data_IF_181916817934
#
_entry.id   IF_181916817934
#
_cell.length_a   1.000
_cell.length_b   1.000
_cell.length_c   1.000
_cell.angle_alpha   90.00
_cell.angle_beta   90.00
_cell.angle_gamma   90.00
#
_symmetry.space_group_name_H-M   'P 1'
#
loop_
_entity.id
_entity.type
_entity.pdbx_description
1 polymer ?
#
# COMPACT_ATOMS: atom_id res chain seq x y z
N UNK A 1 -0.05 19.33 -3.15
CA UNK A 1 0.28 20.25 -3.26
C UNK A 1 1.05 21.38 -2.17
N UNK A 2 0.05 21.89 -1.78
CA UNK A 2 -0.37 23.11 -0.51
C UNK A 2 0.67 22.95 0.54
N UNK A 3 1.13 21.95 0.88
CA UNK A 3 1.97 21.71 2.12
C UNK A 3 3.21 21.41 1.34
N UNK A 4 3.41 21.45 0.31
CA UNK A 4 5.33 21.45 -0.44
C UNK A 4 5.35 23.26 -0.65
N UNK A 5 4.55 23.65 -0.85
CA UNK A 5 4.71 25.36 -0.60
C UNK A 5 4.43 25.78 0.57
N UNK A 6 4.21 25.53 1.30
CA UNK A 6 4.30 26.09 2.77
C UNK A 6 5.60 25.52 3.30
N UNK A 7 6.17 24.08 2.93
CA UNK A 7 7.43 23.56 3.50
C UNK A 7 8.00 24.48 3.01
N UNK A 8 8.44 24.91 1.73
CA UNK A 8 9.38 26.00 0.94
C UNK A 8 9.76 27.38 1.04
N UNK A 9 8.21 27.65 1.92
CA UNK A 9 8.07 29.54 2.26
C UNK A 9 8.04 29.44 3.77
N UNK A 10 7.96 28.63 4.42
CA UNK A 10 7.72 28.65 6.18
C UNK A 10 8.25 27.57 6.79
N UNK A 11 9.02 26.35 6.28
CA UNK A 11 9.44 25.70 6.70
C UNK A 11 8.53 24.74 8.03
N UNK A 12 6.93 24.98 7.37
CA UNK A 12 6.55 24.10 8.27
C UNK A 12 5.77 23.26 7.40
N UNK A 13 5.54 21.99 7.50
CA UNK A 13 4.59 20.89 7.27
C UNK A 13 3.47 19.94 7.92
N UNK A 14 2.33 19.88 7.78
CA UNK A 14 2.12 18.62 8.20
C UNK A 14 1.54 17.70 7.88
N UNK A 15 2.04 16.75 7.97
CA UNK A 15 2.15 15.31 7.28
C UNK A 15 0.76 14.23 8.40
N UNK A 16 -0.09 13.74 7.44
CA UNK A 16 -1.13 12.68 7.87
C UNK A 16 -0.92 11.66 7.07
N UNK A 17 -1.51 10.41 7.26
CA UNK A 17 -1.35 9.14 6.66
C UNK A 17 -2.43 9.18 5.21
N UNK A 18 -3.51 10.08 5.42
CA UNK A 18 -4.01 10.85 4.04
C UNK A 18 -2.95 10.82 3.39
N UNK A 19 -1.95 12.03 3.69
CA UNK A 19 -1.25 13.20 2.40
C UNK A 19 -0.09 12.91 2.36
N UNK A 20 0.31 11.67 3.00
CA UNK A 20 1.62 10.81 3.07
C UNK A 20 2.57 10.83 1.79
N UNK A 21 1.39 10.09 1.04
CA UNK A 21 1.82 9.75 -0.15
C UNK A 21 2.39 10.80 -0.91
N UNK A 22 0.81 11.89 -1.29
CA UNK A 22 1.19 12.49 -2.10
C UNK A 22 2.24 13.57 -1.58
N UNK A 23 2.67 13.53 -0.63
CA UNK A 23 3.85 14.28 0.40
C UNK A 23 5.48 14.17 -0.11
N UNK A 24 4.76 12.42 0.04
CA UNK A 24 6.53 12.30 -0.10
C UNK A 24 7.04 11.91 -1.48
N UNK A 25 6.15 11.43 -2.35
CA UNK A 25 5.94 11.93 -4.11
C UNK A 25 6.56 13.49 -4.41
N UNK A 26 5.97 14.20 -3.58
CA UNK A 26 6.55 16.08 -4.22
C UNK A 26 7.72 15.97 -3.55
N UNK A 27 8.00 15.68 -2.56
CA UNK A 27 9.30 16.34 -2.05
C UNK A 27 10.43 15.28 -2.57
N UNK A 28 9.92 13.89 -2.90
CA UNK A 28 11.13 13.34 -3.84
C UNK A 28 10.96 13.94 -5.38
N UNK A 29 9.95 14.74 -5.99
CA UNK A 29 10.12 14.98 -7.46
C UNK A 29 10.85 16.05 -7.44
N UNK A 30 10.66 17.37 -5.91
CA UNK A 30 11.47 18.29 -5.82
C UNK A 30 12.87 18.40 -5.15
N UNK A 31 13.29 16.80 -4.95
CA UNK A 31 14.75 16.54 -4.14
C UNK A 31 14.54 17.37 -3.28
N UNK A 32 13.62 17.48 -2.25
CA UNK A 32 13.37 17.74 -1.11
C UNK A 32 13.74 16.92 0.05
N UNK A 33 15.09 16.63 0.61
CA UNK A 33 15.40 15.23 1.10
C UNK A 33 15.08 15.17 2.23
N UNK A 34 15.36 16.65 3.12
CA UNK A 34 15.03 16.62 4.79
C UNK A 34 13.65 16.33 4.62
N UNK A 35 12.62 16.69 4.10
CA UNK A 35 11.04 16.57 3.68
C UNK A 35 11.05 15.05 3.17
N UNK A 36 11.87 14.12 2.90
CA UNK A 36 11.42 13.24 2.34
C UNK A 36 11.77 12.61 3.76
N UNK A 37 12.84 12.51 4.32
CA UNK A 37 13.18 11.77 5.31
C UNK A 37 11.77 12.10 6.71
N UNK A 38 11.66 13.35 6.84
CA UNK A 38 10.37 13.53 7.50
C UNK A 38 8.90 12.84 7.82
N UNK A 39 8.75 12.79 6.21
CA UNK A 39 7.71 12.36 5.53
C UNK A 39 8.12 10.59 5.53
N UNK A 40 9.41 9.82 5.52
CA UNK A 40 9.63 8.57 5.68
C UNK A 40 9.22 8.06 6.85
N UNK A 41 9.97 8.82 8.32
CA UNK A 41 10.19 8.90 9.33
C UNK A 41 8.90 8.33 10.05
N UNK A 42 7.73 9.40 9.59
CA UNK A 42 6.42 9.56 9.73
C UNK A 42 5.46 8.26 9.73
N UNK A 43 5.79 7.91 7.56
CA UNK A 43 5.20 7.32 7.47
C UNK A 43 5.78 5.19 8.39
N UNK A 44 6.83 5.21 8.97
CA UNK A 44 7.24 4.66 9.82
C UNK A 44 6.75 4.04 10.99
N UNK A 45 6.39 5.13 11.76
CA UNK A 45 6.22 5.73 13.23
C UNK A 45 4.81 5.19 13.56
N UNK A 46 3.87 5.91 12.05
CA UNK A 46 2.46 5.98 12.12
C UNK A 46 2.18 4.79 11.70
N UNK A 47 2.17 4.44 10.61
CA UNK A 47 1.49 2.99 9.93
C UNK A 47 1.12 1.95 10.73
N UNK A 48 -0.10 1.50 10.84
CA UNK A 48 -0.75 0.25 11.38
C UNK A 48 -1.39 -0.63 10.67
N UNK A 49 -1.52 -1.55 11.01
CA UNK A 49 -2.20 -2.37 10.36
C UNK A 49 -3.46 -2.09 10.00
N UNK A 50 -4.42 -1.43 10.35
CA UNK A 50 -5.40 -0.73 10.52
C UNK A 50 -5.46 0.08 9.08
N UNK A 51 -4.42 0.59 9.15
CA UNK A 51 -3.90 1.60 8.12
C UNK A 51 -3.36 1.51 6.69
N UNK A 52 -2.50 0.32 7.13
CA UNK A 52 -1.91 -0.25 5.87
C UNK A 52 -2.35 -0.31 4.25
N UNK A 53 -3.60 -1.07 4.32
CA UNK A 53 -4.05 -1.05 3.26
C UNK A 53 -4.42 -0.13 2.55
N UNK A 54 -5.33 1.08 3.29
CA UNK A 54 -5.56 2.34 3.05
C UNK A 54 -4.46 3.38 2.12
N UNK A 55 -2.89 3.41 2.76
CA UNK A 55 -1.97 3.97 2.58
C UNK A 55 -1.38 3.27 1.26
N UNK A 56 -1.53 1.88 1.30
CA UNK A 56 -0.82 1.01 0.06
C UNK A 56 -1.75 1.20 -1.12
N UNK A 57 -2.96 1.34 -0.99
CA UNK A 57 -4.09 1.80 -2.31
C UNK A 57 -3.58 3.03 -2.78
N UNK A 58 -3.44 3.98 -2.10
CA UNK A 58 -3.24 5.46 -2.06
C UNK A 58 -2.20 5.47 -2.74
N UNK A 59 -1.01 4.87 -2.59
CA UNK A 59 0.14 4.87 -3.38
C UNK A 59 0.01 4.13 -4.72
N UNK A 60 -0.81 3.86 -5.06
CA UNK A 60 -1.28 3.27 -6.94
C UNK A 60 -1.06 4.58 -7.63
N UNK A 61 -1.68 5.65 -7.02
CA UNK A 61 -1.58 6.85 -7.99
C UNK A 61 0.08 7.26 -8.12
N UNK A 62 1.16 6.64 -7.47
CA UNK A 62 2.50 7.23 -7.93
C UNK A 62 3.88 6.47 -7.55
N UNK A 63 3.12 4.75 -7.51
CA UNK A 63 4.03 3.33 -7.42
C UNK A 63 5.52 3.55 -6.36
N UNK A 64 4.99 4.20 -5.26
CA UNK A 64 6.66 4.57 -4.81
C UNK A 64 6.99 3.17 -3.74
N UNK A 65 8.18 2.64 -4.82
CA UNK A 65 8.47 1.11 -4.38
C UNK A 65 9.10 1.40 -2.93
N UNK A 66 9.21 2.53 -2.43
CA UNK A 66 9.48 2.14 -0.85
C UNK A 66 8.33 2.37 -0.06
N UNK A 67 7.47 3.00 -0.28
CA UNK A 67 6.22 2.94 0.30
C UNK A 67 5.30 1.53 0.34
N UNK A 68 5.59 0.74 -0.98
CA UNK A 68 5.02 -0.23 -1.05
C UNK A 68 5.85 -1.64 -0.58
N UNK A 69 7.18 -1.03 -0.21
CA UNK A 69 8.28 -2.33 0.42
C UNK A 69 7.73 -2.19 1.97
N UNK A 70 7.62 -1.20 3.07
CA UNK A 70 7.06 -0.90 3.72
C UNK A 70 5.62 -1.45 4.53
N UNK A 71 4.98 -1.31 3.43
CA UNK A 71 3.67 -1.50 3.34
C UNK A 71 3.03 -3.12 3.41
N UNK A 72 3.91 -3.52 2.34
CA UNK A 72 3.80 -5.45 1.91
C UNK A 72 4.71 -6.00 3.02
N UNK A 73 5.95 -5.09 3.80
CA UNK A 73 6.00 -5.54 5.03
C UNK A 73 4.79 -6.33 6.02
N UNK A 74 4.30 -5.27 6.68
CA UNK A 74 3.26 -5.00 7.63
C UNK A 74 2.32 -6.11 7.13
N UNK A 75 1.89 -6.03 6.28
CA UNK A 75 0.65 -7.20 5.61
C UNK A 75 0.71 -8.08 5.52
N UNK A 76 2.63 -8.74 5.16
CA UNK A 76 2.67 -10.15 5.13
C UNK A 76 3.53 -10.33 6.58
N UNK A 77 3.40 -9.24 7.45
CA UNK A 77 4.02 -10.05 8.75
C UNK A 77 2.46 -9.89 9.53
N UNK A 78 1.29 -9.88 9.16
CA UNK A 78 -0.09 -10.02 10.04
C UNK A 78 -1.17 -10.40 8.89
N UNK A 79 -0.96 -11.21 7.58
CA UNK A 79 -1.56 -11.29 6.29
C UNK A 79 -3.28 -11.39 6.58
N UNK A 80 -3.62 -12.61 8.08
CA UNK A 80 -4.88 -13.23 8.61
C UNK A 80 -5.89 -11.73 8.30
N UNK A 81 -5.27 -10.99 9.30
CA UNK A 81 -6.23 -9.35 9.80
C UNK A 81 -6.04 -8.94 8.45
N UNK A 82 -5.13 -8.58 7.18
CA UNK A 82 -5.50 -8.10 6.52
C UNK A 82 -6.22 -8.78 5.25
N UNK A 83 -6.14 -9.78 5.47
CA UNK A 83 -7.54 -10.40 4.92
C UNK A 83 -9.09 -10.41 5.13
N UNK A 84 -9.33 -10.02 6.60
CA UNK A 84 -10.40 -10.21 6.90
C UNK A 84 -10.61 -8.68 7.21
N UNK A 85 -10.38 -7.95 6.68
CA UNK A 85 -10.52 -6.42 6.37
C UNK A 85 -11.09 -5.99 5.06
N UNK A 86 -12.53 -5.31 5.16
CA UNK A 86 -12.93 -4.66 4.08
C UNK A 86 -12.33 -3.72 3.20
N UNK A 87 -11.25 -3.37 4.04
CA UNK A 87 -10.46 -2.31 3.09
C UNK A 87 -9.51 -3.47 1.77
N UNK A 88 -9.19 -4.71 2.65
CA UNK A 88 -8.96 -5.33 1.39
C UNK A 88 -9.73 -5.93 0.11
N UNK A 89 -11.00 -6.02 0.37
CA UNK A 89 -11.94 -6.42 -0.43
C UNK A 89 -11.87 -5.14 -1.86
N UNK A 90 -11.63 -3.78 -1.04
CA UNK A 90 -11.71 -2.06 -1.75
C UNK A 90 -10.34 -2.19 -2.67
N UNK A 91 -9.55 -3.23 -2.44
CA UNK A 91 -8.23 -3.05 -3.19
C UNK A 91 -8.39 -3.03 -4.45
N UNK A 92 -7.43 -2.49 -5.24
CA UNK A 92 -7.16 -2.91 -6.74
C UNK A 92 -6.51 -3.93 -6.91
N UNK A 93 -6.84 -4.28 -8.36
CA UNK A 93 -6.19 -5.67 -9.10
C UNK A 93 -4.39 -5.67 -8.75
N UNK A 94 -4.20 -4.62 -8.72
CA UNK A 94 -2.98 -4.43 -9.10
C UNK A 94 -1.93 -4.19 -7.48
N UNK A 95 -2.73 -3.80 -6.62
CA UNK A 95 -2.86 -4.00 -5.21
C UNK A 95 -2.45 -5.67 -4.73
N UNK A 96 -3.39 -5.88 -5.16
CA UNK A 96 -3.80 -7.81 -4.55
C UNK A 96 -2.99 -8.57 -5.78
N UNK A 97 -2.14 -8.01 -7.10
CA UNK A 97 -1.34 -9.07 -7.40
C UNK A 97 0.28 -8.52 -6.96
N UNK A 98 0.35 -7.26 -6.36
CA UNK A 98 1.63 -7.15 -5.72
C UNK A 98 2.00 -7.86 -4.18
N UNK A 99 0.82 -7.85 -3.75
CA UNK A 99 0.34 -9.28 -2.40
C UNK A 99 0.75 -10.88 -2.95
N UNK A 100 -0.29 -11.11 -3.72
CA UNK A 100 0.54 -12.54 -4.45
C UNK A 100 1.83 -12.63 -5.38
N UNK A 101 2.26 -11.40 -5.54
CA UNK A 101 3.70 -12.44 -5.91
C UNK A 101 4.72 -12.00 -4.77
N UNK A 102 4.46 -11.21 -3.77
CA UNK A 102 5.12 -11.96 -2.48
C UNK A 102 5.49 -13.10 -2.25
N UNK A 103 6.67 -13.64 -2.01
CA UNK A 103 7.51 -15.06 -2.10
C UNK A 103 7.21 -15.02 -0.64
N UNK A 104 7.02 -14.25 0.45
CA UNK A 104 7.34 -14.04 2.09
C UNK A 104 6.34 -13.69 2.46
N UNK A 105 5.01 -14.58 3.23
CA UNK A 105 4.13 -13.49 3.78
C UNK A 105 3.94 -14.96 4.85
N UNK A 106 3.61 -14.71 5.79
CA UNK A 106 3.01 -15.48 7.40
C UNK A 106 1.96 -16.23 7.15
N UNK A 107 1.98 -16.42 6.13
CA UNK A 107 0.29 -17.44 5.87
C UNK A 107 0.54 -18.45 4.95
N UNK A 108 -0.28 -19.37 5.03
CA UNK A 108 -0.57 -20.72 4.25
C UNK A 108 -0.92 -20.44 2.98
N UNK A 109 -0.27 -20.79 1.59
CA UNK A 109 -0.99 -20.71 0.45
C UNK A 109 -2.24 -20.76 0.25
N UNK A 110 -3.14 -21.72 1.01
CA UNK A 110 -4.38 -22.21 0.94
C UNK A 110 -5.18 -20.96 1.50
N UNK A 111 -4.63 -19.93 2.06
CA UNK A 111 -5.30 -19.15 3.13
C UNK A 111 -5.17 -17.77 1.90
N UNK A 112 -4.02 -17.17 1.49
CA UNK A 112 -3.69 -16.03 0.25
C UNK A 112 -4.62 -16.99 -0.94
N UNK A 113 -5.18 -17.42 -1.84
CA UNK A 113 -5.49 -18.12 -2.42
C UNK A 113 -7.21 -18.10 -1.99
N UNK A 114 -7.44 -18.45 -0.79
CA UNK A 114 -9.50 -18.20 -0.18
C UNK A 114 -9.55 -16.70 -0.15
N UNK A 115 -8.35 -15.99 0.22
CA UNK A 115 -8.47 -14.43 -0.09
C UNK A 115 -8.88 -13.77 -1.41
N UNK A 116 -7.98 -14.15 -1.92
CA UNK A 116 -8.06 -13.90 -3.70
C UNK A 116 -9.16 -14.55 -4.09
N UNK A 117 -9.65 -15.52 -4.12
CA UNK A 117 -10.82 -15.84 -4.60
C UNK A 117 -12.44 -15.08 -3.70
N UNK A 118 -12.10 -14.65 -2.82
CA UNK A 118 -13.19 -13.69 -1.77
C UNK A 118 -13.34 -12.16 -2.63
N UNK A 119 -12.08 -11.57 -2.88
CA UNK A 119 -11.74 -10.70 -3.62
C UNK A 119 -12.41 -10.42 -5.00
N UNK A 120 -12.47 -11.34 -5.65
CA UNK A 120 -12.68 -11.82 -7.04
C UNK A 120 -14.52 -11.60 -7.15
N UNK A 121 -14.77 -12.40 -6.03
CA UNK A 121 -16.61 -12.81 -5.66
C UNK A 121 -16.83 -11.52 -5.67
N UNK A 122 -16.09 -10.44 -5.26
CA UNK A 122 -16.96 -8.86 -4.73
C UNK A 122 -16.38 -8.53 -6.07
N UNK A 123 -15.09 -8.42 -6.20
CA UNK A 123 -15.39 -7.10 -7.62
C UNK A 123 -15.36 -8.32 -8.77
N UNK A 124 -16.62 -8.79 -9.11
CA UNK A 124 -16.57 -9.31 -10.85
C UNK A 124 -16.37 -8.50 -11.73
N UNK A 125 -15.83 -7.73 -11.83
CA UNK A 125 -15.68 -7.02 -13.40
C UNK A 125 -14.40 -7.49 -13.59
N UNK A 126 -13.13 -8.08 -12.24
CA UNK A 126 -11.99 -8.20 -12.33
C UNK A 126 -11.94 -9.40 -12.45
N UNK A 127 -12.93 -11.15 -12.72
CA UNK A 127 -12.32 -12.05 -13.08
C UNK A 127 -11.48 -12.74 -13.69
N UNK A 128 -11.00 -11.83 -14.86
CA UNK A 128 -9.88 -11.98 -15.98
C UNK A 128 -8.65 -11.16 -15.19
N UNK A 129 -8.10 -10.46 -14.40
CA UNK A 129 -7.18 -10.37 -13.77
C UNK A 129 -7.32 -11.12 -12.10
N UNK A 130 -8.28 -11.48 -11.75
CA UNK A 130 -8.14 -12.64 -10.46
C UNK A 130 -7.69 -14.17 -11.08
N UNK A 131 -7.99 -14.04 -12.23
CA UNK A 131 -7.39 -15.18 -12.71
C UNK A 131 -5.92 -15.74 -13.39
N UNK A 132 -5.68 -14.31 -13.66
CA UNK A 132 -3.89 -13.82 -13.33
C UNK A 132 -3.65 -14.17 -12.51
N UNK A 133 -3.89 -13.22 -10.85
CA UNK A 133 -3.33 -13.25 -10.33
C UNK A 133 -3.63 -14.65 -9.36
N UNK A 134 -4.17 -15.22 -9.96
CA UNK A 134 -4.44 -16.53 -8.70
C UNK A 134 -3.60 -17.80 -9.73
N UNK A 135 -3.03 -17.75 -11.32
CA UNK A 135 -1.92 -17.87 -11.74
C UNK A 135 -0.70 -17.96 -11.18
N UNK A 136 -0.41 -16.31 -10.69
CA UNK A 136 0.87 -15.78 -10.16
C UNK A 136 0.82 -16.43 -8.88
N UNK A 137 0.21 -17.06 -8.39
CA UNK A 137 -0.14 -17.06 -6.70
C UNK A 137 0.39 -18.51 -6.52
N UNK A 138 0.63 -19.46 -7.67
CA UNK A 138 0.30 -20.85 -7.77
C UNK A 138 1.84 -21.25 -8.19
N UNK A 139 2.06 -20.61 -9.10
CA UNK A 139 3.66 -20.43 -9.91
C UNK A 139 4.92 -19.98 -9.21
#
# INVERSE_FOLDING_TARGET
FRELLRYMYADRITVTLKNAVDVLYGARKYQLWTLTEICQNYLRLKLTEADVLNVFEANRRYELAWVNQICLGIICDNPIQAFDDECFWKLSGKSVELIALRQVMNCQPDQLLTAIKKWIKINRNAFEEGTRIINVARG
#
